data_IF_443491718345
#
_entry.id   IF_443491718345
#
_cell.length_a   1.000
_cell.length_b   1.000
_cell.length_c   1.000
_cell.angle_alpha   90.00
_cell.angle_beta   90.00
_cell.angle_gamma   90.00
#
_symmetry.space_group_name_H-M   'P 1'
#
loop_
_entity.id
_entity.type
_entity.pdbx_description
1 polymer ?
#
# COMPACT_ATOMS: atom_id res chain seq x y z
N UNK A 1 12.08 4.77 -21.53
CA UNK A 1 11.18 4.44 -20.95
C UNK A 1 10.57 5.87 -20.55
N UNK A 2 9.16 5.43 -20.50
CA UNK A 2 8.36 6.27 -20.60
C UNK A 2 7.42 6.62 -19.44
N UNK A 3 7.00 8.22 -18.83
CA UNK A 3 6.61 8.47 -17.83
C UNK A 3 5.39 7.00 -17.24
N UNK A 4 4.72 6.90 -18.11
CA UNK A 4 3.70 6.32 -17.82
C UNK A 4 4.45 5.09 -17.50
N UNK A 5 5.21 4.08 -18.40
CA UNK A 5 5.63 2.84 -17.53
C UNK A 5 6.55 3.14 -16.18
N UNK A 6 7.46 4.56 -15.99
CA UNK A 6 8.03 4.47 -14.90
C UNK A 6 6.92 4.71 -13.56
N UNK A 7 5.55 5.45 -13.95
CA UNK A 7 4.31 5.27 -13.27
C UNK A 7 3.67 4.00 -13.06
N UNK A 8 3.50 2.93 -13.46
CA UNK A 8 3.56 1.65 -13.15
C UNK A 8 3.74 0.86 -12.77
N UNK A 9 5.75 1.14 -12.62
CA UNK A 9 6.38 0.67 -11.80
C UNK A 9 6.19 0.98 -10.42
N UNK A 10 6.44 2.63 -10.42
CA UNK A 10 6.02 3.11 -9.32
C UNK A 10 4.99 2.40 -8.46
N UNK A 11 3.87 2.52 -9.02
CA UNK A 11 2.87 2.27 -8.62
C UNK A 11 2.37 0.87 -7.92
N UNK A 12 3.75 -0.09 -8.64
CA UNK A 12 3.55 -1.35 -8.91
C UNK A 12 4.53 -1.92 -6.93
N UNK A 13 5.22 -0.65 -6.69
CA UNK A 13 6.27 -0.79 -5.67
C UNK A 13 5.57 -0.22 -4.86
N UNK A 14 4.70 0.71 -4.84
CA UNK A 14 3.86 1.65 -3.79
C UNK A 14 3.03 0.36 -3.33
N UNK A 15 2.39 -0.34 -4.38
CA UNK A 15 1.11 -1.07 -3.23
C UNK A 15 2.16 -2.41 -2.82
N UNK A 16 3.29 -2.56 -3.35
CA UNK A 16 3.78 -3.95 -2.58
C UNK A 16 4.45 -3.41 -0.98
N UNK A 17 5.07 -2.36 -1.24
CA UNK A 17 5.65 -1.38 0.55
C UNK A 17 4.42 -1.49 1.08
N UNK A 18 2.91 -1.23 0.44
CA UNK A 18 1.97 -0.54 1.80
C UNK A 18 1.57 -2.12 2.16
N UNK A 19 1.56 -2.94 1.52
CA UNK A 19 1.41 -4.76 1.37
C UNK A 19 2.13 -5.31 2.35
N UNK A 20 3.44 -4.66 2.55
CA UNK A 20 4.34 -5.36 3.46
C UNK A 20 4.22 -4.47 4.59
N UNK A 21 3.77 -2.93 4.53
CA UNK A 21 3.54 -2.39 6.00
C UNK A 21 2.28 -3.09 6.66
N UNK A 22 1.10 -3.60 6.03
CA UNK A 22 0.14 -4.17 6.76
C UNK A 22 0.61 -5.78 7.38
N UNK A 23 1.57 -6.56 6.60
CA UNK A 23 1.72 -7.91 6.59
C UNK A 23 3.17 -7.97 7.70
N UNK A 24 3.95 -7.25 7.46
CA UNK A 24 5.31 -7.50 8.90
C UNK A 24 5.63 -6.20 8.95
N UNK A 25 4.86 -5.15 9.31
CA UNK A 25 4.26 -3.80 10.34
C UNK A 25 5.00 -2.89 9.54
N UNK A 26 4.73 -1.44 9.99
CA UNK A 26 5.23 -0.24 9.58
C UNK A 26 6.68 -0.10 9.79
N UNK A 27 7.23 -0.59 10.60
CA UNK A 27 8.59 0.08 10.44
C UNK A 27 9.51 -0.72 9.41
N UNK A 28 8.71 -1.92 8.95
CA UNK A 28 9.61 -2.19 7.67
C UNK A 28 9.25 -1.41 6.32
N UNK A 29 8.23 -1.08 6.44
CA UNK A 29 8.07 -0.14 5.48
C UNK A 29 8.54 1.53 4.87
N UNK A 30 8.99 2.06 6.83
CA UNK A 30 9.32 2.66 7.02
C UNK A 30 10.99 2.58 6.55
N UNK A 31 11.44 1.32 6.82
CA UNK A 31 12.86 1.01 6.39
C UNK A 31 13.34 1.09 5.18
N UNK A 32 12.18 0.36 4.10
CA UNK A 32 12.13 0.36 2.46
C UNK A 32 12.40 1.59 2.10
N UNK A 33 11.16 3.02 2.63
CA UNK A 33 11.44 3.97 1.87
C UNK A 33 12.58 4.66 2.12
N UNK A 34 13.13 4.52 3.64
CA UNK A 34 14.34 5.36 3.58
C UNK A 34 15.30 4.42 3.28
N UNK A 35 15.39 3.41 2.81
CA UNK A 35 16.94 2.64 1.94
C UNK A 35 16.59 3.30 0.63
N UNK A 36 15.23 3.50 -0.23
CA UNK A 36 14.86 3.58 -1.56
C UNK A 36 15.24 5.19 -1.87
N UNK A 37 15.31 5.99 -0.83
CA UNK A 37 15.57 7.51 -0.13
C UNK A 37 16.94 8.11 0.10
N UNK A 38 17.72 7.42 0.36
CA UNK A 38 18.74 7.40 1.07
C UNK A 38 19.66 8.63 0.11
N UNK A 39 20.15 8.03 -1.16
CA UNK A 39 20.50 9.17 -1.77
C UNK A 39 19.88 10.60 -2.30
N UNK A 40 18.78 10.26 -2.17
CA UNK A 40 17.59 12.08 -2.23
C UNK A 40 17.74 12.46 -1.47
N UNK A 41 17.32 13.97 -1.59
CA UNK A 41 17.47 14.81 -0.45
C UNK A 41 16.95 14.88 1.03
N UNK A 42 16.38 15.34 1.72
CA UNK A 42 16.07 14.94 3.36
C UNK A 42 14.67 15.62 2.90
N UNK A 43 14.44 16.69 2.25
CA UNK A 43 12.76 16.49 1.48
C UNK A 43 11.91 15.59 1.25
N UNK A 44 12.42 14.90 -0.04
CA UNK A 44 12.09 13.65 -0.79
C UNK A 44 11.64 12.66 0.41
N UNK A 45 12.85 12.70 1.09
CA UNK A 45 12.55 11.38 2.11
C UNK A 45 11.38 11.64 3.41
N UNK A 46 11.28 12.83 3.48
CA UNK A 46 10.27 12.99 4.38
C UNK A 46 9.09 13.07 4.08
N UNK A 47 8.74 13.66 3.00
CA UNK A 47 7.68 13.76 1.88
C UNK A 47 7.14 12.14 1.88
N UNK A 48 7.94 11.36 1.35
CA UNK A 48 8.15 9.80 1.39
C UNK A 48 7.32 8.78 2.72
N UNK A 49 8.05 9.22 3.63
CA UNK A 49 7.77 8.84 5.04
C UNK A 49 6.43 9.15 5.19
N UNK A 50 5.78 11.11 5.05
CA UNK A 50 4.84 11.84 5.03
C UNK A 50 3.58 10.94 4.45
N UNK A 51 4.05 10.20 3.21
CA UNK A 51 2.86 8.99 2.58
C UNK A 51 2.54 8.00 3.50
N UNK A 52 3.25 7.65 4.10
CA UNK A 52 3.12 6.39 4.60
C UNK A 52 2.28 6.80 6.73
N UNK A 53 2.59 8.02 6.45
CA UNK A 53 1.55 8.66 8.23
C UNK A 53 0.03 8.35 7.70
N UNK A 54 -0.22 7.91 9.39
CA UNK A 54 -1.79 7.32 9.96
C UNK A 54 -3.01 8.87 9.46
N UNK A 55 -3.57 8.20 8.98
CA UNK A 55 -4.82 8.87 8.92
C UNK A 55 -4.94 9.43 7.24
N UNK A 56 -4.41 9.10 6.07
CA UNK A 56 -4.50 8.96 5.22
C UNK A 56 -5.21 7.40 4.70
N UNK A 57 -6.19 7.65 3.53
CA UNK A 57 -7.00 6.46 3.13
C UNK A 57 -5.57 5.59 2.29
N UNK A 58 -6.14 3.99 1.89
CA UNK A 58 -4.63 3.63 1.10
C UNK A 58 -4.50 3.75 -0.21
N UNK A 59 -5.60 3.98 -0.53
CA UNK A 59 -5.59 4.53 -2.11
C UNK A 59 -4.92 5.72 -2.31
N UNK A 60 -4.88 6.96 -1.51
CA UNK A 60 -4.22 7.91 -1.23
C UNK A 60 -3.21 8.08 -1.16
N UNK A 61 -2.29 7.11 -0.04
CA UNK A 61 -0.95 6.56 0.43
C UNK A 61 -0.43 6.28 -0.88
N UNK A 62 -1.12 5.01 -1.39
CA UNK A 62 -0.53 4.61 -2.80
C UNK A 62 0.08 5.52 -4.34
N UNK A 63 -1.46 6.39 -4.55
CA UNK A 63 -1.14 7.52 -5.07
C UNK A 63 0.04 8.46 -5.17
N UNK A 64 -0.16 8.53 -3.42
CA UNK A 64 1.13 9.83 -2.83
C UNK A 64 2.35 9.24 -3.22
N UNK A 65 2.64 7.63 -3.11
CA UNK A 65 4.12 7.04 -2.29
C UNK A 65 4.53 6.77 -3.65
N UNK A 66 3.42 6.10 -5.27
CA UNK A 66 3.99 6.20 -6.59
C UNK A 66 4.27 7.37 -7.22
N UNK A 67 3.42 8.81 -7.01
CA UNK A 67 4.13 9.62 -7.43
C UNK A 67 5.56 10.17 -7.00
N UNK A 68 5.70 10.24 -5.70
CA UNK A 68 7.55 10.22 -5.04
C UNK A 68 8.39 9.21 -5.67
N UNK A 69 7.87 8.35 -5.56
CA UNK A 69 9.05 7.13 -6.04
C UNK A 69 9.36 7.34 -7.49
N UNK A 70 8.32 7.70 -8.67
CA UNK A 70 8.26 7.84 -9.99
C UNK A 70 9.33 9.26 -9.87
N UNK A 71 8.92 10.49 -9.33
CA UNK A 71 9.81 11.40 -9.95
C UNK A 71 11.19 11.86 -8.90
N UNK A 72 11.60 10.61 -7.99
CA UNK A 72 12.78 10.38 -7.41
C UNK A 72 13.47 9.20 -8.46
N UNK A 73 13.11 8.62 -9.19
CA UNK A 73 13.91 7.54 -9.89
C UNK A 73 13.97 8.19 -11.07
N UNK A 74 13.24 9.26 -11.77
CA UNK A 74 13.72 9.88 -13.17
C UNK A 74 14.69 10.82 -12.85
N UNK A 75 15.00 11.46 -11.49
CA UNK A 75 16.81 12.24 -11.12
C UNK A 75 17.34 10.59 -11.15
N UNK A 76 17.22 9.88 -10.29
CA UNK A 76 18.28 8.93 -9.67
C UNK A 76 17.80 7.45 -10.84
N UNK A 77 18.09 7.07 -11.73
CA UNK A 77 17.52 5.98 -12.38
C UNK A 77 18.29 4.53 -12.05
N UNK A 78 18.90 4.76 -11.07
CA UNK A 78 19.89 3.63 -10.07
C UNK A 78 18.90 2.98 -9.27
N UNK A 79 17.78 3.23 -9.03
CA UNK A 79 16.61 2.77 -8.28
C UNK A 79 15.67 2.13 -9.08
N UNK A 80 15.62 2.08 -10.42
CA UNK A 80 14.35 1.20 -11.15
C UNK A 80 14.55 0.09 -11.34
N UNK A 81 16.04 -0.50 -10.56
CA UNK A 81 16.07 -2.24 -10.53
C UNK A 81 15.51 -2.18 -9.17
N UNK A 82 15.54 -1.27 -8.59
CA UNK A 82 14.68 -1.96 -7.00
C UNK A 82 12.99 -2.01 -6.91
N UNK A 83 12.65 -0.71 -7.46
CA UNK A 83 11.63 -0.88 -7.89
C UNK A 83 11.00 -1.93 -8.61
N UNK A 84 11.29 -2.16 -9.52
CA UNK A 84 10.87 -3.46 -10.76
C UNK A 84 11.09 -4.53 -9.67
N UNK A 85 12.25 -4.80 -8.88
CA UNK A 85 11.95 -6.22 -7.66
C UNK A 85 10.78 -5.72 -7.12
N UNK A 86 10.28 -4.28 -6.24
CA UNK A 86 9.22 -4.66 -5.49
C UNK A 86 7.89 -4.90 -6.53
N UNK A 87 7.77 -4.01 -7.63
CA UNK A 87 6.94 -4.62 -8.32
C UNK A 87 6.49 -6.28 -8.71
N UNK A 88 7.22 -6.12 -9.03
CA UNK A 88 7.40 -8.02 -9.52
C UNK A 88 7.07 -8.85 -8.43
N UNK A 89 7.48 -8.17 -7.25
CA UNK A 89 7.17 -9.16 -5.65
C UNK A 89 5.46 -8.41 -5.63
N UNK A 90 4.55 -8.78 -6.20
CA UNK A 90 3.26 -8.53 -5.31
C UNK A 90 3.03 -9.31 -4.09
N UNK A 91 3.39 -8.86 -2.65
CA UNK A 91 3.05 -9.16 -1.58
C UNK A 91 1.75 -9.59 -1.77
N UNK A 92 1.08 -10.95 -1.77
CA UNK A 92 -0.14 -11.18 -2.17
C UNK A 92 -1.17 -10.36 -1.25
N UNK A 93 -1.60 -9.44 -1.46
CA UNK A 93 -2.92 -8.39 -0.49
C UNK A 93 -3.72 -9.84 -0.07
N UNK A 94 -3.57 -9.77 1.03
CA UNK A 94 -4.69 -9.98 1.96
C UNK A 94 -5.86 -10.01 0.89
N UNK A 95 -6.65 -11.26 0.17
CA UNK A 95 -7.56 -11.11 -0.56
C UNK A 95 -8.77 -10.47 0.51
N UNK A 96 -9.22 -9.21 -0.25
CA UNK A 96 -10.59 -8.42 0.39
C UNK A 96 -11.51 -9.63 0.82
N UNK A 97 -11.53 -10.13 1.56
CA UNK A 97 -12.70 -10.92 2.13
C UNK A 97 -13.66 -10.03 2.29
N UNK A 98 -14.78 -9.79 1.22
CA UNK A 98 -15.84 -8.81 1.19
C UNK A 98 -17.06 -10.12 1.97
N UNK A 99 -17.25 -9.48 3.15
CA UNK A 99 -17.90 -10.62 4.29
C UNK A 99 -19.42 -9.62 3.78
N UNK A 100 -20.55 -10.17 3.19
CA UNK A 100 -21.43 -10.47 3.45
C UNK A 100 -22.34 -10.85 4.32
N UNK A 101 -22.68 -9.54 5.38
CA UNK A 101 -23.30 -9.98 6.26
C UNK A 101 -24.84 -9.53 5.96
N UNK A 102 -26.11 -10.82 5.69
CA UNK A 102 -27.43 -10.03 5.59
C UNK A 102 -28.13 -10.85 7.11
N UNK A 103 -29.07 -9.92 7.23
CA UNK A 103 -29.55 -10.42 8.51
C UNK A 103 -31.03 -8.93 9.00
N UNK A 104 -31.85 -9.57 9.37
CA UNK A 104 -32.98 -8.64 9.69
C UNK A 104 -32.69 -8.13 11.44
N UNK A 105 -31.37 -8.33 11.85
CA UNK A 105 -31.04 -7.41 13.69
C UNK A 105 -30.58 -6.13 13.28
N UNK A 106 -30.99 -5.53 13.76
CA UNK A 106 -30.29 -3.61 14.30
C UNK A 106 -29.06 -4.49 15.07
N UNK A 107 -27.90 -3.52 14.76
CA UNK A 107 -26.45 -3.55 15.66
C UNK A 107 -27.04 -2.06 16.00
N UNK A 108 -26.54 -2.29 17.65
CA UNK A 108 -26.72 -1.28 18.98
C UNK A 108 -25.27 -1.48 19.58
N UNK A 109 -24.41 -0.85 19.70
CA UNK A 109 -23.40 -1.02 20.56
C UNK A 109 -22.40 -2.25 20.79
N UNK A 110 -22.28 -2.53 19.17
CA UNK A 110 -21.51 -3.60 18.66
C UNK A 110 -22.20 -4.83 19.04
N UNK A 111 -23.69 -4.65 19.96
CA UNK A 111 -23.96 -6.07 19.46
C UNK A 111 -25.31 -6.08 18.84
N UNK A 112 -25.37 -7.51 18.55
CA UNK A 112 -26.68 -7.89 17.54
C UNK A 112 -27.70 -8.86 17.76
N UNK A 113 -28.65 -7.69 17.50
CA UNK A 113 -30.21 -8.16 18.20
C UNK A 113 -31.58 -8.46 17.34
N UNK A 114 -31.22 -9.87 17.26
CA UNK A 114 -31.63 -10.35 15.66
C UNK A 114 -31.22 -11.13 15.26
N UNK A 115 -31.37 -11.91 13.92
CA UNK A 115 -30.57 -13.52 13.32
C UNK A 115 -29.65 -12.38 12.36
N UNK A 116 -28.68 -12.85 12.68
CA UNK A 116 -27.02 -12.64 11.77
C UNK A 116 -26.31 -13.89 11.18
N UNK A 117 -26.86 -13.89 9.84
CA UNK A 117 -25.92 -14.95 8.81
C UNK A 117 -24.64 -14.51 8.50
N UNK A 118 -23.85 -15.14 8.78
CA UNK A 118 -22.02 -14.73 8.47
C UNK A 118 -21.81 -15.74 7.42
N UNK A 119 -22.27 -15.26 5.89
CA UNK A 119 -21.92 -15.89 4.42
C UNK A 119 -20.13 -15.97 4.66
N UNK A 120 -19.39 -16.99 5.04
CA UNK A 120 -17.99 -16.89 4.48
C UNK A 120 -17.84 -17.52 2.89
N UNK A 121 -17.42 -16.78 1.80
CA UNK A 121 -17.21 -17.48 1.02
C UNK A 121 -16.25 -18.09 0.74
N UNK A 122 -16.33 -19.31 1.15
CA UNK A 122 -14.66 -20.16 1.09
C UNK A 122 -14.72 -20.67 -0.18
N UNK A 123 -14.63 -20.09 -1.40
CA UNK A 123 -13.98 -20.24 -2.97
C UNK A 123 -12.43 -20.65 -2.55
N UNK A 124 -12.08 -22.08 -2.71
CA UNK A 124 -11.25 -22.69 -2.66
C UNK A 124 -10.39 -22.63 -4.05
#
# INVERSE_FOLDING_TARGET
MSDAELLAIATGAAATILADAVRLGWDRARATVDRLFRQGTQGEREAALGALSRGVADDDRRIALASLLAAHAERRPEVLAELRSLAASPSAAPALQVQRNEGSGTFIAGDVIGGLTINHDSSR
#
